data_IF_026186865869
#
_entry.id   IF_026186865869
#
_cell.length_a   1.000
_cell.length_b   1.000
_cell.length_c   1.000
_cell.angle_alpha   90.00
_cell.angle_beta   90.00
_cell.angle_gamma   90.00
#
_symmetry.space_group_name_H-M   'P 1'
#
loop_
_entity.id
_entity.type
_entity.pdbx_description
1 polymer ?
#
# COMPACT_ATOMS: atom_id res chain seq x y z
N UNK A 1 -43.05 -56.66 -51.64
CA UNK A 1 -42.41 -56.06 -49.96
C UNK A 1 -41.31 -55.51 -50.56
N UNK A 2 -41.86 -54.29 -49.96
CA UNK A 2 -40.55 -53.01 -49.98
C UNK A 2 -40.14 -52.53 -48.47
N UNK A 3 -38.73 -52.38 -48.28
CA UNK A 3 -38.58 -51.90 -47.29
C UNK A 3 -38.09 -50.55 -47.15
N UNK A 4 -38.32 -49.67 -46.14
CA UNK A 4 -38.36 -48.83 -46.15
C UNK A 4 -36.69 -47.88 -45.37
N UNK A 5 -36.19 -47.42 -46.45
CA UNK A 5 -34.68 -47.03 -46.33
C UNK A 5 -34.80 -45.77 -45.04
N UNK A 6 -33.90 -46.13 -43.69
CA UNK A 6 -33.71 -45.47 -42.28
C UNK A 6 -32.94 -44.31 -43.10
N UNK A 7 -33.23 -42.92 -42.69
CA UNK A 7 -32.51 -42.02 -42.91
C UNK A 7 -31.91 -41.57 -41.86
N UNK A 8 -30.67 -41.82 -40.70
CA UNK A 8 -29.64 -41.18 -39.88
C UNK A 8 -29.40 -39.81 -40.18
N UNK A 9 -29.85 -38.73 -39.45
CA UNK A 9 -29.33 -37.49 -39.87
C UNK A 9 -28.54 -37.32 -38.66
N UNK A 10 -27.33 -37.65 -38.78
CA UNK A 10 -26.14 -37.06 -37.68
C UNK A 10 -26.21 -35.67 -37.76
N UNK A 11 -26.77 -34.90 -36.62
CA UNK A 11 -26.50 -33.30 -35.76
C UNK A 11 -24.81 -33.40 -35.39
N UNK A 12 -24.42 -32.78 -36.09
CA UNK A 12 -22.74 -32.14 -35.32
C UNK A 12 -23.40 -31.12 -34.86
N UNK A 13 -23.54 -31.28 -33.45
CA UNK A 13 -23.50 -29.69 -32.11
C UNK A 13 -22.17 -29.09 -32.47
N UNK A 14 -21.40 -28.47 -32.82
CA UNK A 14 -20.43 -27.49 -32.63
C UNK A 14 -20.73 -26.82 -31.74
N UNK A 15 -19.90 -27.55 -30.06
CA UNK A 15 -20.03 -26.68 -29.39
C UNK A 15 -18.30 -26.34 -28.85
N UNK A 16 -18.73 -24.51 -29.67
CA UNK A 16 -18.01 -23.44 -29.08
C UNK A 16 -17.52 -23.31 -27.61
N UNK A 17 -16.30 -24.03 -27.46
CA UNK A 17 -15.96 -23.68 -26.13
C UNK A 17 -15.22 -22.24 -26.14
N UNK A 18 -16.27 -21.39 -25.68
CA UNK A 18 -15.34 -19.76 -25.43
C UNK A 18 -14.39 -20.41 -23.76
N UNK A 19 -13.43 -20.55 -23.74
CA UNK A 19 -12.41 -20.30 -22.78
C UNK A 19 -12.24 -18.97 -22.06
N UNK A 20 -13.39 -18.43 -21.73
CA UNK A 20 -12.79 -17.48 -20.08
C UNK A 20 -11.79 -17.90 -19.89
N UNK A 21 -10.33 -16.93 -20.67
CA UNK A 21 -9.30 -17.01 -19.84
C UNK A 21 -9.95 -16.13 -18.65
N UNK A 22 -10.05 -16.79 -17.20
CA UNK A 22 -9.94 -16.24 -16.11
C UNK A 22 -8.66 -15.88 -15.57
N UNK A 23 -8.30 -14.75 -15.93
CA UNK A 23 -6.88 -13.64 -15.41
C UNK A 23 -6.48 -14.58 -13.99
N UNK A 24 -5.56 -15.54 -14.09
CA UNK A 24 -4.91 -15.46 -12.71
C UNK A 24 -4.58 -14.62 -11.79
N UNK A 25 -6.10 -14.54 -10.74
CA UNK A 25 -5.71 -13.04 -9.90
C UNK A 25 -4.64 -13.40 -8.98
N UNK A 26 -3.89 -14.66 -8.76
CA UNK A 26 -2.74 -14.61 -8.56
C UNK A 26 -1.72 -13.79 -8.72
N UNK A 27 -1.38 -13.41 -10.13
CA UNK A 27 -0.84 -12.30 -10.95
C UNK A 27 -0.79 -11.05 -10.56
N UNK A 28 -1.82 -10.59 -9.73
CA UNK A 28 -2.07 -9.30 -9.98
C UNK A 28 -1.24 -8.94 -8.45
N UNK A 29 -1.01 -7.57 -8.46
CA UNK A 29 -0.78 -6.38 -7.74
C UNK A 29 -2.12 -5.80 -6.94
N UNK A 30 -2.97 -5.51 -7.08
CA UNK A 30 -3.93 -4.56 -7.23
C UNK A 30 -3.90 -3.48 -6.40
N UNK A 31 -3.47 -3.43 -5.67
CA UNK A 31 -3.49 -2.19 -4.38
C UNK A 31 -2.34 -1.73 -3.77
N UNK A 32 -2.38 -1.15 -2.91
CA UNK A 32 -1.21 -0.84 -1.92
C UNK A 32 -0.71 -2.63 -1.06
N UNK A 33 0.41 -2.70 -1.04
CA UNK A 33 0.80 -4.29 -0.78
C UNK A 33 0.66 -5.25 -1.35
N UNK A 34 -0.21 -5.58 -2.44
CA UNK A 34 -0.76 -6.49 -3.57
C UNK A 34 -1.68 -6.98 -2.75
N UNK A 35 -2.11 -8.24 -3.02
CA UNK A 35 -3.00 -9.28 -2.95
C UNK A 35 -3.69 -9.00 -1.24
N UNK A 36 -4.39 -8.86 -0.61
CA UNK A 36 -4.98 -8.86 0.79
C UNK A 36 -4.04 -7.88 1.50
N UNK A 37 -3.23 -6.83 0.77
CA UNK A 37 -2.42 -5.74 1.85
C UNK A 37 -1.29 -6.74 2.36
N UNK A 38 -0.78 -8.01 1.47
CA UNK A 38 0.35 -9.04 2.54
C UNK A 38 1.59 -8.03 2.01
N UNK A 39 1.30 -7.88 1.50
CA UNK A 39 3.38 -7.62 0.66
C UNK A 39 3.56 -8.66 0.40
N UNK A 40 3.12 -9.83 0.06
CA UNK A 40 3.44 -10.76 -0.82
C UNK A 40 3.20 -11.60 -1.29
N UNK A 41 3.97 -12.00 -2.61
CA UNK A 41 3.53 -12.85 -3.84
C UNK A 41 4.64 -14.36 -3.51
N UNK A 42 3.92 -15.57 -3.74
CA UNK A 42 4.94 -16.62 -4.11
C UNK A 42 4.23 -17.03 -5.28
N UNK A 43 5.26 -18.47 -6.09
CA UNK A 43 5.22 -18.96 -6.96
C UNK A 43 5.92 -18.78 -7.85
N UNK A 44 7.05 -17.75 -7.83
CA UNK A 44 8.17 -17.20 -8.91
C UNK A 44 9.02 -17.29 -7.86
N UNK A 45 10.42 -17.57 -8.50
CA UNK A 45 11.93 -16.91 -8.28
C UNK A 45 12.14 -15.75 -8.36
N UNK A 46 12.22 -14.61 -7.17
CA UNK A 46 12.34 -13.53 -7.57
C UNK A 46 13.98 -13.12 -7.59
N UNK A 47 14.73 -11.96 -8.22
CA UNK A 47 16.16 -11.68 -8.13
C UNK A 47 16.69 -10.99 -6.83
N UNK A 48 18.12 -12.03 -7.01
CA UNK A 48 18.96 -11.52 -5.78
C UNK A 48 19.48 -10.76 -5.73
N UNK A 49 19.99 -10.25 -6.66
CA UNK A 49 21.23 -9.16 -7.08
C UNK A 49 20.99 -8.72 -8.45
N UNK A 50 20.84 -7.46 -8.56
CA UNK A 50 20.84 -6.47 -9.54
C UNK A 50 21.83 -4.63 -9.28
N UNK A 51 21.90 -4.43 -11.06
CA UNK A 51 22.37 -2.95 -10.93
C UNK A 51 21.58 -2.08 -11.84
N UNK A 52 20.75 -1.72 -10.48
CA UNK A 52 19.89 -0.38 -11.82
C UNK A 52 20.40 0.95 -11.71
N UNK A 53 21.57 1.54 -11.44
CA UNK A 53 22.18 2.62 -11.31
C UNK A 53 21.94 3.07 -12.87
N UNK A 54 21.59 4.24 -13.65
CA UNK A 54 21.50 4.46 -14.76
C UNK A 54 23.12 5.43 -14.65
N UNK A 55 23.91 5.68 -13.77
CA UNK A 55 24.89 6.15 -13.99
C UNK A 55 25.87 4.90 -14.37
N UNK A 56 25.62 3.76 -13.74
CA UNK A 56 26.91 2.48 -14.26
C UNK A 56 27.01 2.05 -15.34
N UNK A 57 28.32 1.67 -15.81
CA UNK A 57 28.70 1.39 -16.84
C UNK A 57 27.91 0.53 -17.45
N UNK A 58 27.17 -0.89 -16.87
CA UNK A 58 26.49 -2.04 -16.96
C UNK A 58 25.15 -1.93 -15.66
N UNK A 59 24.06 -1.82 -16.53
CA UNK A 59 22.89 -2.01 -16.10
C UNK A 59 22.93 -3.74 -15.81
N UNK A 60 22.51 -4.68 -14.76
CA UNK A 60 22.08 -6.05 -14.67
C UNK A 60 20.70 -6.22 -13.92
N UNK A 61 19.82 -6.81 -14.32
CA UNK A 61 18.65 -7.48 -13.85
C UNK A 61 17.64 -6.66 -14.35
N UNK A 62 17.53 -5.36 -15.40
CA UNK A 62 16.98 -4.30 -15.62
C UNK A 62 16.30 -4.85 -16.70
N UNK A 63 14.84 -4.95 -16.76
CA UNK A 63 14.18 -5.46 -17.80
C UNK A 63 13.77 -3.78 -18.48
N UNK A 64 13.32 -3.58 -18.27
CA UNK A 64 13.03 -1.87 -18.91
C UNK A 64 12.72 -0.75 -17.60
N UNK A 65 12.81 0.73 -17.87
CA UNK A 65 13.14 1.70 -17.29
C UNK A 65 12.56 2.77 -17.72
N UNK A 66 11.25 3.24 -17.30
CA UNK A 66 10.32 4.17 -18.07
C UNK A 66 10.63 5.24 -17.16
N UNK A 67 10.59 6.70 -17.77
CA UNK A 67 10.66 7.91 -17.00
C UNK A 67 9.14 8.04 -16.29
N UNK A 68 8.84 8.65 -15.03
CA UNK A 68 7.73 9.79 -14.75
C UNK A 68 7.88 11.24 -13.77
N UNK A 69 7.16 11.91 -14.79
CA UNK A 69 7.45 13.17 -14.59
C UNK A 69 6.69 13.74 -13.28
N UNK A 70 7.16 14.52 -12.53
CA UNK A 70 6.82 15.43 -11.15
C UNK A 70 7.07 14.54 -10.13
N UNK A 71 6.26 14.70 -9.04
CA UNK A 71 6.42 13.75 -7.87
C UNK A 71 5.54 13.01 -7.06
N UNK A 72 5.97 11.76 -6.52
CA UNK A 72 4.90 10.83 -6.42
C UNK A 72 5.44 9.74 -5.38
N UNK A 73 4.94 8.90 -3.79
CA UNK A 73 5.20 8.09 -3.67
C UNK A 73 4.59 7.21 -3.93
N UNK A 74 3.28 7.43 -4.70
CA UNK A 74 2.47 6.02 -5.36
C UNK A 74 3.23 4.72 -5.53
N UNK A 75 2.69 3.98 -5.08
CA UNK A 75 3.54 2.72 -5.07
C UNK A 75 2.96 1.81 -6.91
N UNK A 76 3.52 1.27 -7.18
CA UNK A 76 3.11 0.47 -8.29
C UNK A 76 1.80 -0.14 -8.02
N UNK A 77 0.83 -0.52 -9.08
CA UNK A 77 -0.15 -1.41 -8.85
C UNK A 77 -0.16 -1.91 -10.22
N UNK A 78 -0.53 -3.75 -10.02
CA UNK A 78 -0.46 -4.23 -11.45
C UNK A 78 -2.11 -5.04 -11.71
N UNK A 79 -2.57 -4.94 -12.89
CA UNK A 79 -3.70 -5.86 -13.22
C UNK A 79 -3.34 -5.84 -14.76
N UNK A 80 -3.28 -7.83 -14.74
CA UNK A 80 -3.28 -8.45 -16.21
C UNK A 80 -1.30 -7.70 -16.78
N UNK A 81 -2.01 -7.38 -17.91
CA UNK A 81 -0.58 -6.55 -18.44
C UNK A 81 -0.53 -5.44 -18.63
N UNK A 82 -1.26 -4.28 -17.30
CA UNK A 82 -0.38 -3.08 -17.19
C UNK A 82 -0.70 -2.42 -15.63
N UNK A 83 0.30 -1.63 -15.42
CA UNK A 83 0.75 -1.30 -14.64
C UNK A 83 0.47 -0.03 -14.43
N UNK A 84 0.32 0.69 -13.37
CA UNK A 84 -0.69 1.89 -12.83
C UNK A 84 0.04 2.35 -11.71
N UNK A 85 0.49 3.67 -12.35
CA UNK A 85 0.94 5.05 -11.02
C UNK A 85 0.15 6.05 -11.10
N UNK A 86 0.60 6.78 -9.81
CA UNK A 86 0.32 8.41 -9.87
C UNK A 86 1.75 9.78 -10.00
N UNK A 87 1.28 10.45 -10.10
CA UNK A 87 1.95 11.25 -9.59
C UNK A 87 1.62 12.68 -9.80
N UNK A 88 2.06 14.06 -9.07
CA UNK A 88 1.99 15.39 -9.10
C UNK A 88 3.22 16.30 -9.76
N UNK A 89 2.64 16.74 -10.81
CA UNK A 89 3.42 17.37 -11.43
C UNK A 89 3.49 18.95 -11.62
N UNK A 90 4.04 19.86 -10.68
CA UNK A 90 4.20 21.17 -10.81
C UNK A 90 4.14 21.56 -12.04
N UNK A 91 3.64 22.92 -11.95
CA UNK A 91 4.50 23.85 -13.26
C UNK A 91 5.89 24.71 -13.21
N UNK A 92 6.63 24.80 -14.04
CA UNK A 92 7.59 24.54 -13.67
C UNK A 92 8.62 23.68 -12.77
N UNK A 93 9.96 24.12 -11.73
CA UNK A 93 10.39 23.08 -10.98
C UNK A 93 9.64 22.73 -9.87
N UNK A 94 9.92 21.29 -9.37
CA UNK A 94 9.05 20.70 -8.44
C UNK A 94 9.97 21.02 -7.51
N UNK A 95 9.40 21.28 -5.75
CA UNK A 95 9.76 21.45 -4.87
C UNK A 95 10.89 20.38 -4.88
N UNK A 96 12.24 20.87 -4.07
CA UNK A 96 13.19 19.67 -3.61
C UNK A 96 12.76 18.69 -2.64
N UNK A 97 12.78 17.37 -2.82
CA UNK A 97 12.91 15.92 -1.63
C UNK A 97 13.76 16.06 -0.92
N UNK A 98 13.68 16.22 0.05
CA UNK A 98 14.43 15.97 1.95
C UNK A 98 14.38 14.10 1.77
N UNK A 99 16.02 14.07 1.98
CA UNK A 99 16.01 12.68 1.69
C UNK A 99 16.99 12.67 3.39
N UNK A 100 16.77 11.69 4.18
CA UNK A 100 17.63 11.21 5.34
C UNK A 100 15.94 11.25 6.62
N UNK A 101 16.74 10.95 7.96
CA UNK A 101 16.18 10.95 8.92
C UNK A 101 16.81 12.26 9.60
N UNK A 102 15.93 13.16 9.93
CA UNK A 102 15.93 14.16 10.67
C UNK A 102 15.53 15.48 10.07
N UNK A 103 15.90 16.85 10.60
CA UNK A 103 15.04 18.09 10.13
C UNK A 103 14.46 18.53 11.08
N UNK A 104 13.83 20.13 10.67
CA UNK A 104 12.53 20.30 11.63
C UNK A 104 11.54 20.39 10.45
N UNK A 105 10.03 20.71 10.58
CA UNK A 105 9.03 19.88 9.97
C UNK A 105 9.17 21.09 9.75
N UNK A 106 9.31 21.00 8.26
CA UNK A 106 9.32 22.13 6.97
C UNK A 106 7.91 21.70 6.07
N UNK A 107 7.11 22.94 5.51
CA UNK A 107 6.40 22.58 4.82
C UNK A 107 7.18 22.74 2.92
N UNK A 108 6.63 21.65 2.06
CA UNK A 108 7.47 22.15 1.07
C UNK A 108 6.80 23.39 0.09
N UNK A 109 7.76 23.84 -0.32
CA UNK A 109 6.81 25.05 -1.64
C UNK A 109 6.50 24.68 -2.63
N UNK A 110 5.04 24.79 -2.29
CA UNK A 110 4.31 23.76 -3.83
C UNK A 110 3.43 25.10 -3.80
N UNK A 111 3.57 26.67 -3.56
CA UNK A 111 2.42 27.66 -4.05
C UNK A 111 2.52 27.88 -5.56
N UNK A 112 1.72 26.74 -6.43
CA UNK A 112 1.97 26.67 -8.08
C UNK A 112 0.98 26.06 -8.23
N UNK A 113 0.39 25.94 -9.89
CA UNK A 113 -0.43 25.33 -10.33
C UNK A 113 0.31 23.57 -10.42
N UNK A 114 -0.54 22.69 -9.98
CA UNK A 114 -0.04 20.84 -10.36
C UNK A 114 -0.98 20.43 -11.24
N UNK A 115 -0.60 19.25 -11.99
CA UNK A 115 -1.45 18.39 -12.43
C UNK A 115 -1.49 17.39 -11.78
N UNK A 116 -2.41 16.78 -11.36
CA UNK A 116 -2.47 15.24 -10.79
C UNK A 116 -2.67 14.03 -11.85
N UNK A 117 -1.52 13.11 -12.17
CA UNK A 117 -1.50 12.31 -13.34
C UNK A 117 -2.24 10.76 -12.95
N UNK A 118 -2.67 10.33 -13.84
CA UNK A 118 -2.60 8.60 -13.41
C UNK A 118 -2.22 8.41 -14.35
N UNK A 119 -0.73 7.41 -14.61
CA UNK A 119 -0.21 7.18 -15.62
C UNK A 119 -0.40 5.14 -15.68
N UNK A 120 -0.18 4.78 -17.01
CA UNK A 120 -0.61 3.40 -17.28
C UNK A 120 0.66 2.81 -18.69
N UNK A 121 1.18 2.13 -17.92
CA UNK A 121 2.36 1.39 -18.78
C UNK A 121 2.02 -0.34 -19.55
N UNK A 122 2.42 -0.50 -20.22
CA UNK A 122 2.85 -1.98 -20.98
C UNK A 122 3.36 -2.73 -19.49
N UNK A 123 2.91 -3.88 -18.64
CA UNK A 123 3.71 -4.31 -17.97
C UNK A 123 5.26 -4.79 -18.62
N UNK A 124 5.17 -5.31 -19.71
CA UNK A 124 6.51 -6.31 -20.61
C UNK A 124 7.46 -5.24 -20.79
N UNK A 125 7.12 -4.31 -21.65
CA UNK A 125 7.61 -2.86 -22.25
C UNK A 125 8.23 -2.33 -21.73
N UNK A 126 7.31 -1.87 -20.71
CA UNK A 126 7.67 -0.74 -20.09
C UNK A 126 7.38 1.05 -20.48
N UNK A 127 6.31 0.29 -21.92
CA UNK A 127 5.80 1.76 -22.78
C UNK A 127 4.38 2.24 -22.12
N UNK A 128 4.49 3.47 -21.95
CA UNK A 128 3.47 4.75 -21.66
C UNK A 128 2.47 4.22 -22.83
N UNK A 129 1.16 3.54 -22.36
CA UNK A 129 0.02 2.86 -22.71
C UNK A 129 -0.96 4.63 -22.78
N UNK A 130 -0.84 5.26 -21.78
CA UNK A 130 -1.91 6.55 -21.66
C UNK A 130 -1.36 7.31 -20.48
N UNK A 131 -1.37 8.43 -20.24
CA UNK A 131 -1.45 9.15 -19.22
C UNK A 131 -2.88 10.05 -18.96
N UNK A 132 -3.80 10.01 -17.84
CA UNK A 132 -4.29 10.78 -17.83
C UNK A 132 -4.45 11.92 -16.59
N UNK A 133 -4.56 13.16 -16.74
CA UNK A 133 -4.84 14.35 -15.61
C UNK A 133 -6.20 14.14 -15.30
N UNK A 134 -6.13 13.66 -13.88
CA UNK A 134 -7.56 13.87 -12.92
C UNK A 134 -7.97 14.79 -12.52
N UNK A 135 -7.07 16.09 -11.91
CA UNK A 135 -7.22 17.12 -11.22
C UNK A 135 -6.31 17.91 -11.52
N UNK A 136 -6.48 19.25 -11.85
CA UNK A 136 -5.45 20.40 -12.73
C UNK A 136 -5.80 21.75 -11.23
N UNK A 137 -4.73 22.28 -11.02
CA UNK A 137 -4.88 23.47 -9.66
C UNK A 137 -3.88 23.91 -9.07
N UNK A 138 -4.33 24.88 -7.98
CA UNK A 138 -2.90 24.71 -6.94
C UNK A 138 -3.78 23.78 -5.98
N UNK A 139 -2.65 23.23 -5.06
CA UNK A 139 -2.72 22.17 -4.05
C UNK A 139 -3.63 22.91 -2.97
N UNK A 140 -4.35 22.36 -2.71
CA UNK A 140 -5.34 22.54 -1.41
C UNK A 140 -5.16 22.36 -0.22
N UNK A 141 -3.92 21.68 -0.19
CA UNK A 141 -3.45 21.15 1.51
C UNK A 141 -1.61 21.08 1.30
N UNK A 142 -0.82 21.59 1.92
CA UNK A 142 0.56 21.92 2.61
C UNK A 142 0.93 20.23 2.89
N UNK A 143 1.90 20.01 2.57
CA UNK A 143 2.93 18.48 2.53
C UNK A 143 4.33 18.97 3.24
N UNK A 144 4.77 17.88 4.19
CA UNK A 144 5.88 18.12 4.43
C UNK A 144 6.93 17.95 3.16
N UNK A 145 8.41 18.49 3.18
CA UNK A 145 9.24 18.32 2.42
C UNK A 145 9.52 16.94 1.65
N UNK A 146 9.59 15.63 2.60
CA UNK A 146 9.43 14.76 2.77
C UNK A 146 8.62 14.16 1.83
N UNK A 147 7.11 14.43 1.60
CA UNK A 147 6.26 13.79 1.29
C UNK A 147 5.86 14.58 -0.08
N UNK A 148 4.95 14.37 -0.76
CA UNK A 148 4.88 14.92 -1.96
C UNK A 148 3.12 14.89 -2.10
N UNK A 149 2.37 15.73 -3.57
CA UNK A 149 0.82 15.83 -3.66
C UNK A 149 0.52 14.32 -4.31
N UNK A 150 0.94 13.25 -4.43
CA UNK A 150 0.72 12.23 -5.13
C UNK A 150 1.28 11.13 -4.03
N UNK A 151 0.97 10.69 -2.47
CA UNK A 151 1.69 9.69 -1.57
C UNK A 151 0.46 8.64 -1.91
N UNK A 152 -0.26 8.65 -2.30
CA UNK A 152 -1.56 7.42 -1.97
C UNK A 152 -1.24 6.19 -3.61
N UNK A 153 -1.32 5.42 -3.26
CA UNK A 153 -1.23 4.18 -4.32
C UNK A 153 -2.69 4.11 -4.76
N UNK A 154 -2.79 3.67 -6.11
CA UNK A 154 -4.24 3.03 -6.88
C UNK A 154 -4.62 2.51 -6.50
N UNK A 155 -6.03 1.79 -6.27
CA UNK A 155 -6.11 0.59 -6.29
C UNK A 155 -7.30 0.19 -7.79
N UNK A 156 -7.20 -1.15 -7.65
CA UNK A 156 -8.03 -1.69 -9.51
C UNK A 156 -8.65 -2.84 -8.74
N UNK A 157 -9.63 -3.47 -9.71
CA UNK A 157 -10.46 -4.93 -9.24
C UNK A 157 -10.69 -5.33 -10.63
N UNK A 158 -9.91 -5.24 -11.46
CA UNK A 158 -9.71 -5.67 -12.65
C UNK A 158 -11.24 -4.81 -14.12
N UNK A 159 -11.77 -3.63 -13.49
CA UNK A 159 -13.05 -3.00 -14.26
C UNK A 159 -12.74 -1.71 -13.93
N UNK A 160 -12.26 -1.20 -12.66
CA UNK A 160 -12.55 -0.17 -12.29
C UNK A 160 -10.78 0.48 -11.41
N UNK A 161 -10.06 1.56 -11.69
CA UNK A 161 -9.00 2.47 -11.52
C UNK A 161 -9.39 3.04 -10.27
N UNK A 162 -9.55 3.32 -9.14
CA UNK A 162 -9.46 4.11 -7.90
C UNK A 162 -8.59 4.94 -7.81
N UNK A 163 -8.77 6.46 -8.40
CA UNK A 163 -7.11 7.10 -7.30
C UNK A 163 -7.79 8.14 -6.24
N UNK A 164 -7.01 8.11 -5.68
CA UNK A 164 -7.67 9.62 -4.32
C UNK A 164 -6.29 10.35 -4.24
N UNK A 165 -6.39 11.42 -4.39
CA UNK A 165 -5.45 12.89 -4.11
C UNK A 165 -5.64 13.48 -3.11
N UNK A 166 -6.34 12.66 -1.73
CA UNK A 166 -6.77 13.98 -0.55
C UNK A 166 -7.44 14.71 -0.78
N UNK A 167 -7.06 16.30 -0.79
CA UNK A 167 -7.97 17.25 -0.84
C UNK A 167 -8.51 17.72 -1.92
N UNK A 168 -7.52 17.05 -3.47
CA UNK A 168 -8.06 17.09 -4.63
C UNK A 168 -8.74 16.15 -5.03
N UNK A 169 -9.56 15.37 -4.38
CA UNK A 169 -10.70 14.50 -4.76
C UNK A 169 -10.36 13.31 -5.23
N UNK A 170 -11.65 12.10 -5.07
CA UNK A 170 -11.06 10.89 -5.56
C UNK A 170 -12.04 10.44 -7.18
N UNK A 171 -11.22 9.62 -7.62
CA UNK A 171 -11.70 9.78 -9.01
C UNK A 171 -11.44 7.83 -9.73
N UNK A 172 -12.61 7.53 -10.58
CA UNK A 172 -12.81 6.62 -10.56
C UNK A 172 -13.06 6.39 -12.25
N UNK A 173 -11.44 5.65 -13.05
CA UNK A 173 -11.68 5.22 -14.61
C UNK A 173 -11.86 3.71 -14.78
N UNK A 174 -12.03 3.48 -15.79
CA UNK A 174 -11.73 2.21 -16.44
C UNK A 174 -10.42 1.99 -16.82
N UNK A 175 -10.27 0.64 -16.97
CA UNK A 175 -8.74 0.48 -17.31
C UNK A 175 -8.08 0.96 -18.52
N UNK A 176 -8.91 1.31 -19.67
CA UNK A 176 -8.43 2.16 -20.81
C UNK A 176 -8.12 4.22 -20.62
N UNK A 177 -8.71 4.55 -19.08
CA UNK A 177 -8.59 5.88 -18.74
C UNK A 177 -9.62 6.67 -18.93
N UNK A 178 -10.70 5.89 -19.20
CA UNK A 178 -11.94 6.80 -18.99
C UNK A 178 -12.31 7.30 -17.87
N UNK A 179 -12.73 8.39 -17.71
CA UNK A 179 -13.64 8.68 -16.44
C UNK A 179 -14.25 8.19 -16.35
N UNK A 180 -14.81 7.79 -15.55
CA UNK A 180 -16.45 6.91 -14.91
C UNK A 180 -17.06 7.93 -14.11
N UNK A 181 -16.56 8.45 -13.09
CA UNK A 181 -16.97 9.50 -12.44
C UNK A 181 -16.10 10.01 -10.86
N UNK A 182 -16.49 11.34 -10.53
CA UNK A 182 -14.97 11.63 -9.42
C UNK A 182 -16.48 11.99 -8.44
N UNK A 183 -15.34 12.65 -7.07
CA UNK A 183 -16.30 13.38 -6.31
C UNK A 183 -14.73 13.65 -5.22
N UNK A 184 -15.54 15.59 -5.08
CA UNK A 184 -14.84 15.48 -4.03
C UNK A 184 -15.17 15.59 -2.42
N UNK A 185 -14.21 15.26 -1.89
CA UNK A 185 -14.57 14.90 0.04
C UNK A 185 -13.98 15.86 0.71
N UNK A 186 -14.01 17.50 0.43
CA UNK A 186 -13.40 18.41 0.70
C UNK A 186 -11.65 18.62 1.20
N UNK A 187 -11.67 19.89 1.81
CA UNK A 187 -10.02 19.61 2.44
C UNK A 187 -9.66 18.90 3.15
N UNK A 188 -8.54 17.86 2.91
CA UNK A 188 -7.98 17.21 4.05
C UNK A 188 -6.31 17.60 4.07
N UNK A 189 -6.37 18.24 5.31
CA UNK A 189 -4.86 18.86 5.92
C UNK A 189 -4.63 17.99 7.30
N UNK A 190 -3.69 17.32 7.20
CA UNK A 190 -3.53 16.47 8.25
C UNK A 190 -2.28 17.49 8.77
N UNK A 191 -2.05 18.80 9.36
CA UNK A 191 -1.26 19.46 9.87
C UNK A 191 -1.27 19.37 11.68
N UNK A 192 0.41 19.46 11.86
CA UNK A 192 0.57 20.02 13.04
C UNK A 192 1.40 20.68 12.85
N UNK A 193 1.73 21.76 14.03
CA UNK A 193 2.55 23.31 14.58
C UNK A 193 2.82 24.08 12.76
N UNK A 194 1.84 24.12 12.02
CA UNK A 194 1.43 24.78 11.00
C UNK A 194 2.27 24.22 9.25
N UNK A 195 2.76 23.12 9.97
CA UNK A 195 3.15 22.08 8.77
C UNK A 195 2.16 21.04 8.41
N UNK A 196 1.66 21.04 7.04
CA UNK A 196 1.02 19.93 6.77
C UNK A 196 1.77 18.67 6.80
N UNK A 197 1.71 17.39 7.03
CA UNK A 197 2.75 16.00 6.73
C UNK A 197 1.85 15.69 5.41
N UNK A 198 0.71 16.03 4.90
CA UNK A 198 0.73 15.72 3.54
C UNK A 198 -0.15 14.08 3.42
N UNK A 199 -1.22 13.94 2.91
CA UNK A 199 -1.96 12.80 2.65
C UNK A 199 -1.51 11.60 2.21
N UNK A 200 -1.53 10.49 2.82
CA UNK A 200 -1.10 9.17 2.10
C UNK A 200 -2.02 7.78 2.25
N UNK A 201 -3.20 8.36 2.87
CA UNK A 201 -4.32 6.43 3.20
C UNK A 201 -4.41 6.87 1.69
N UNK A 202 -4.29 5.26 1.22
CA UNK A 202 -4.37 4.79 -0.07
C UNK A 202 -5.97 4.12 -0.54
N UNK A 203 -6.82 4.06 -1.35
CA UNK A 203 -8.00 3.81 -1.22
C UNK A 203 -8.29 2.16 -1.06
N UNK A 204 -9.40 1.70 -0.27
CA UNK A 204 -9.32 0.23 -0.47
C UNK A 204 -10.45 -0.13 -0.96
N UNK A 205 -10.44 -0.96 -1.83
CA UNK A 205 -11.99 -1.43 -2.47
C UNK A 205 -11.93 -3.08 -1.85
N UNK A 206 -13.28 -3.55 -1.64
CA UNK A 206 -14.03 -4.52 -1.57
C UNK A 206 -15.09 -4.81 -2.49
N UNK A 207 -15.07 -5.52 -3.02
CA UNK A 207 -16.81 -5.91 -3.57
C UNK A 207 -16.97 -4.37 -4.60
N UNK A 208 -18.17 -3.88 -3.83
CA UNK A 208 -18.96 -2.82 -4.65
C UNK A 208 -18.43 -1.64 -3.72
N UNK A 209 -18.05 -1.84 -2.66
CA UNK A 209 -17.14 -1.04 -1.56
C UNK A 209 -15.61 0.09 -1.98
N UNK A 210 -15.86 1.50 -1.88
CA UNK A 210 -14.42 1.84 -1.46
C UNK A 210 -14.25 2.59 -0.22
N UNK A 211 -13.75 2.31 0.51
CA UNK A 211 -13.21 2.66 1.85
C UNK A 211 -12.29 3.92 1.77
N UNK A 212 -12.32 5.23 2.43
CA UNK A 212 -11.22 6.14 2.60
C UNK A 212 -11.23 6.67 3.77
N UNK A 213 -9.89 7.15 4.71
CA UNK A 213 -9.82 7.86 5.91
C UNK A 213 -9.40 8.86 5.24
N UNK A 214 -10.13 9.56 6.37
CA UNK A 214 -10.05 11.50 5.92
C UNK A 214 -10.20 12.43 7.18
N UNK A 215 -8.93 11.37 8.11
CA UNK A 215 -8.39 11.86 9.41
C UNK A 215 -7.84 13.36 9.19
N UNK A 216 -8.41 14.05 9.19
CA UNK A 216 -8.09 15.55 8.99
C UNK A 216 -8.35 16.12 10.70
N UNK A 217 -7.13 16.73 11.59
CA UNK A 217 -7.47 16.90 12.96
C UNK A 217 -9.09 18.00 13.33
N UNK A 218 -9.18 18.37 12.53
CA UNK A 218 -10.34 19.79 12.58
C UNK A 218 -11.74 18.85 12.06
N UNK A 219 -11.51 17.85 11.46
CA UNK A 219 -12.78 16.79 11.13
C UNK A 219 -12.62 15.78 10.45
N UNK A 220 -11.95 14.70 11.20
CA UNK A 220 -11.91 13.38 10.56
C UNK A 220 -12.83 13.24 10.88
N UNK A 221 -13.10 11.67 9.48
CA UNK A 221 -13.93 10.85 9.30
C UNK A 221 -13.46 9.50 8.47
N UNK A 222 -14.24 8.51 8.34
CA UNK A 222 -13.81 7.41 7.82
C UNK A 222 -15.29 7.42 6.80
N UNK A 223 -15.24 7.11 5.40
CA UNK A 223 -16.23 7.05 4.35
C UNK A 223 -16.28 5.54 3.67
N UNK A 224 -17.43 4.79 3.62
CA UNK A 224 -17.25 4.08 2.92
C UNK A 224 -18.38 4.65 1.44
N UNK A 225 -18.15 4.22 0.35
CA UNK A 225 -18.54 4.53 -1.65
C UNK A 225 -18.71 3.50 -2.04
N UNK A 226 -19.50 3.97 -2.75
CA UNK A 226 -20.38 2.69 -3.53
C UNK A 226 -19.32 2.59 -4.73
N UNK A 227 -18.48 1.80 -5.10
CA UNK A 227 -17.47 1.84 -6.41
C UNK A 227 -18.24 2.02 -8.04
N UNK A 228 -19.81 1.53 -8.04
CA UNK A 228 -20.04 1.74 -9.48
C UNK A 228 -20.69 3.20 -9.74
N UNK A 229 -20.73 4.22 -8.58
CA UNK A 229 -21.36 5.80 -8.88
C UNK A 229 -20.46 6.53 -7.94
N UNK A 230 -19.64 6.11 -7.04
CA UNK A 230 -18.95 6.87 -5.75
C UNK A 230 -19.94 7.35 -5.25
N UNK A 231 -21.28 7.35 -4.64
CA UNK A 231 -21.97 7.64 -3.43
C UNK A 231 -21.47 6.99 -2.23
N UNK A 232 -21.80 7.80 -1.79
CA UNK A 232 -21.46 7.80 -0.06
C UNK A 232 -22.68 6.82 0.75
N UNK A 233 -22.28 5.81 1.21
CA UNK A 233 -23.15 4.63 1.55
C UNK A 233 -23.28 4.85 3.13
N UNK A 234 -21.90 5.35 3.91
CA UNK A 234 -22.11 5.61 5.38
C UNK A 234 -21.30 7.05 5.29
N UNK A 235 -20.98 7.58 6.74
CA UNK A 235 -19.99 8.11 7.23
C UNK A 235 -19.78 8.34 8.45
N UNK A 236 -18.60 7.91 9.23
CA UNK A 236 -18.80 7.74 10.65
C UNK A 236 -17.87 8.95 10.97
N UNK A 237 -17.82 10.01 11.83
CA UNK A 237 -17.00 10.71 12.32
C UNK A 237 -16.30 10.52 13.56
N UNK A 238 -14.48 10.85 13.21
CA UNK A 238 -13.41 10.43 14.31
C UNK A 238 -13.45 11.17 15.25
N UNK A 239 -14.10 12.44 15.67
CA UNK A 239 -13.34 13.45 16.24
C UNK A 239 -13.13 13.18 17.52
N UNK A 240 -13.39 12.53 18.51
CA UNK A 240 -13.06 11.90 19.85
C UNK A 240 -12.49 11.08 19.83
N UNK A 241 -12.43 9.99 18.82
CA UNK A 241 -11.13 9.08 18.84
C UNK A 241 -9.45 9.17 17.61
N UNK A 242 -9.60 9.75 17.25
CA UNK A 242 -8.84 10.24 15.83
C UNK A 242 -8.25 11.30 15.63
N UNK A 243 -7.22 11.87 16.33
CA UNK A 243 -6.35 13.07 15.83
C UNK A 243 -5.50 13.19 14.38
N UNK A 244 -5.33 11.97 13.91
CA UNK A 244 -4.71 11.87 12.80
C UNK A 244 -4.41 10.14 12.56
N UNK A 245 -4.26 9.80 11.14
CA UNK A 245 -3.89 8.92 10.39
C UNK A 245 -3.17 9.00 8.70
N UNK A 246 -2.33 7.80 8.92
CA UNK A 246 -2.14 8.23 7.37
C UNK A 246 -1.85 6.27 6.88
N UNK A 247 -2.34 5.37 7.31
CA UNK A 247 -2.64 4.05 7.07
C UNK A 247 -3.47 3.94 6.18
N UNK A 248 -3.37 2.73 4.96
CA UNK A 248 -4.51 2.62 4.06
C UNK A 248 -5.51 1.67 5.30
N UNK A 249 -6.99 1.94 5.05
CA UNK A 249 -7.63 0.91 5.62
C UNK A 249 -7.38 -0.60 5.40
N UNK A 250 -7.08 -1.56 6.34
CA UNK A 250 -7.58 -2.84 5.60
C UNK A 250 -9.24 -3.06 6.06
N UNK A 251 -9.43 -4.19 5.12
CA UNK A 251 -10.65 -4.54 4.75
C UNK A 251 -10.40 -6.15 4.80
N UNK A 252 -10.86 -7.19 5.97
CA UNK A 252 -11.10 -8.31 6.26
C UNK A 252 -12.49 -8.64 6.47
N UNK A 253 -12.46 -9.94 5.17
CA UNK A 253 -13.62 -10.49 5.37
C UNK A 253 -13.44 -11.92 6.53
N UNK A 254 -13.96 -12.42 7.92
CA UNK A 254 -14.14 -13.15 8.67
C UNK A 254 -15.03 -14.04 9.06
N UNK A 255 -15.55 -15.18 8.99
CA UNK A 255 -17.12 -15.62 9.09
C UNK A 255 -17.79 -14.89 9.06
N UNK A 256 -18.16 -14.06 7.91
CA UNK A 256 -19.55 -13.77 7.59
C UNK A 256 -19.56 -12.32 7.98
N UNK A 257 -18.54 -11.88 8.40
CA UNK A 257 -18.37 -10.28 8.93
C UNK A 257 -16.97 -9.66 8.32
N UNK A 258 -17.62 -8.81 7.49
CA UNK A 258 -16.22 -7.79 6.62
C UNK A 258 -16.42 -6.83 7.82
N UNK A 259 -15.03 -6.53 8.21
CA UNK A 259 -14.47 -5.37 8.86
C UNK A 259 -13.49 -4.30 8.17
N UNK A 260 -13.22 -3.47 9.11
CA UNK A 260 -12.45 -2.00 8.19
C UNK A 260 -11.54 -1.91 9.67
N UNK A 261 -10.39 -2.15 9.73
CA UNK A 261 -9.29 -1.96 10.68
C UNK A 261 -8.79 -0.71 9.77
N UNK A 262 -8.33 0.21 10.85
CA UNK A 262 -7.85 1.78 10.73
C UNK A 262 -6.61 1.91 11.68
N UNK A 263 -5.38 2.07 11.72
CA UNK A 263 -4.93 2.64 12.42
C UNK A 263 -4.67 3.80 12.52
N UNK A 264 -4.68 4.48 13.88
CA UNK A 264 -5.40 5.55 14.11
C UNK A 264 -4.78 6.41 15.85
N UNK A 265 -4.55 7.32 15.92
CA UNK A 265 -4.59 7.51 16.95
C UNK A 265 -5.14 8.81 17.69
N UNK A 266 -5.31 8.64 18.85
CA UNK A 266 -4.98 7.80 20.01
C UNK A 266 -5.19 6.26 19.80
N UNK A 267 -6.55 5.85 19.10
CA UNK A 267 -7.15 5.09 18.86
C UNK A 267 -6.95 3.88 17.49
N UNK A 268 -6.56 2.69 17.93
CA UNK A 268 -6.46 1.91 16.39
C UNK A 268 -7.98 1.64 16.58
N UNK A 269 -9.34 1.27 15.45
CA UNK A 269 -10.29 0.97 15.64
C UNK A 269 -10.76 0.01 14.41
N UNK A 270 -11.68 -0.97 14.57
CA UNK A 270 -12.34 -1.70 13.90
C UNK A 270 -14.08 -1.15 13.56
N UNK A 271 -14.27 -1.56 12.38
CA UNK A 271 -15.79 -0.92 11.47
C UNK A 271 -16.31 -2.13 11.35
N UNK A 272 -17.69 -2.45 10.92
CA UNK A 272 -18.22 -3.07 10.43
C UNK A 272 -18.30 -2.31 8.46
N UNK A 273 -17.97 -3.00 8.04
CA UNK A 273 -18.05 -2.60 5.89
C UNK A 273 -18.81 -2.01 5.98
N UNK A 274 -20.40 -2.65 6.21
CA UNK A 274 -21.45 -2.47 5.73
C UNK A 274 -22.21 -0.98 6.71
N UNK A 275 -21.79 -1.06 7.76
CA UNK A 275 -22.76 -0.72 8.31
C UNK A 275 -21.97 0.81 8.79
N UNK A 276 -20.99 1.11 9.32
CA UNK A 276 -19.97 1.46 9.75
C UNK A 276 -20.02 1.93 11.34
N UNK A 277 -20.49 0.83 12.28
CA UNK A 277 -21.01 0.77 13.45
C UNK A 277 -18.99 0.20 13.78
N UNK A 278 -18.48 0.43 15.25
CA UNK A 278 -17.27 -0.13 16.41
C UNK A 278 -17.80 -1.25 16.32
N UNK A 279 -16.56 -2.10 16.05
CA UNK A 279 -16.63 -3.45 16.32
C UNK A 279 -15.81 -3.80 17.55
N UNK A 280 -14.72 -3.05 17.48
CA UNK A 280 -13.76 -3.11 18.61
C UNK A 280 -12.57 -1.60 18.14
N UNK A 281 -12.40 -1.85 19.50
CA UNK A 281 -10.84 -0.91 19.81
C UNK A 281 -9.95 -1.25 20.64
N UNK A 282 -8.36 -0.34 20.37
CA UNK A 282 -7.67 -0.58 21.40
C UNK A 282 -6.73 0.88 21.35
N UNK A 283 -7.26 1.33 22.55
CA UNK A 283 -6.36 2.97 23.12
C UNK A 283 -4.72 2.37 23.42
N UNK A 284 -3.72 3.47 23.23
CA UNK A 284 -2.42 3.90 23.14
C UNK A 284 -1.80 2.95 22.23
N UNK A 285 -1.86 3.60 20.81
CA UNK A 285 -1.21 3.40 19.32
C UNK A 285 0.14 4.32 19.86
N UNK A 286 0.97 4.22 18.43
CA UNK A 286 1.86 4.91 18.63
C UNK A 286 1.48 6.38 18.10
N UNK A 287 2.01 7.85 18.17
CA UNK A 287 1.36 8.95 17.59
C UNK A 287 1.60 8.99 16.16
N UNK A 288 2.10 8.50 15.39
CA UNK A 288 2.66 8.23 14.49
C UNK A 288 1.95 7.41 13.48
N UNK A 289 0.78 6.82 13.74
CA UNK A 289 0.27 5.81 12.92
C UNK A 289 0.26 5.73 11.24
N UNK A 290 1.05 5.69 10.76
CA UNK A 290 1.41 5.23 9.51
C UNK A 290 1.65 4.06 8.77
N UNK A 291 2.36 3.32 9.41
CA UNK A 291 1.70 1.79 8.95
C UNK A 291 1.02 1.49 8.99
N UNK A 292 0.39 0.51 8.16
CA UNK A 292 -0.86 -0.10 7.75
C UNK A 292 -1.57 -0.86 8.28
N UNK A 293 -2.42 -1.29 8.74
CA UNK A 293 -3.03 -2.77 9.67
C UNK A 293 -2.73 -4.56 8.13
N UNK A 294 -2.75 -4.96 8.76
CA UNK A 294 -2.42 -6.25 7.73
C UNK A 294 -3.01 -7.32 8.03
N UNK A 295 -3.46 -8.57 7.78
CA UNK A 295 -3.65 -9.82 7.76
C UNK A 295 -2.52 -10.88 7.55
N UNK A 296 -2.00 -11.76 8.72
CA UNK A 296 -1.55 -12.72 8.61
C UNK A 296 -1.99 -13.56 10.01
N UNK A 297 -1.67 -15.17 9.21
CA UNK A 297 -1.82 -16.43 9.65
C UNK A 297 -3.29 -16.12 10.28
N UNK A 298 -4.09 -15.60 9.78
CA UNK A 298 -5.47 -15.54 10.54
C UNK A 298 -5.41 -14.11 11.40
N UNK A 299 -4.48 -13.47 11.47
CA UNK A 299 -4.70 -12.68 12.66
C UNK A 299 -4.38 -11.12 12.35
N UNK A 300 -4.65 -10.45 12.78
CA UNK A 300 -5.01 -8.71 12.11
C UNK A 300 -3.53 -8.17 13.34
N UNK A 301 -2.83 -7.91 12.19
CA UNK A 301 -1.80 -6.97 13.09
C UNK A 301 -1.66 -5.28 12.25
N UNK A 302 -1.37 -4.77 13.59
CA UNK A 302 -1.57 -3.43 13.88
C UNK A 302 0.04 -2.89 14.21
N UNK A 303 0.96 -2.16 13.90
CA UNK A 303 1.99 -1.25 14.08
C UNK A 303 2.02 -0.19 13.95
N UNK A 304 2.83 1.30 15.06
CA UNK A 304 3.51 2.29 14.77
C UNK A 304 4.16 2.66 15.55
N UNK A 305 4.87 3.54 15.65
CA UNK A 305 5.60 4.20 16.74
C UNK A 305 5.77 5.80 16.73
N UNK A 306 6.89 6.35 17.13
CA UNK A 306 6.93 7.56 17.80
C UNK A 306 5.99 7.94 19.07
N UNK A 307 6.25 8.84 19.67
CA UNK A 307 5.88 9.31 21.08
C UNK A 307 7.03 8.07 21.99
N UNK A 308 7.85 7.78 22.25
CA UNK A 308 8.11 7.23 23.32
C UNK A 308 7.77 6.00 23.23
N UNK A 309 6.72 5.17 22.29
CA UNK A 309 5.80 4.33 22.12
C UNK A 309 6.49 3.67 20.72
N UNK A 310 6.11 2.50 20.68
CA UNK A 310 6.41 1.78 19.44
C UNK A 310 5.55 0.13 19.02
N UNK A 311 4.49 0.28 19.55
CA UNK A 311 3.64 -0.63 19.66
C UNK A 311 3.46 -1.97 18.08
N UNK A 312 3.21 -2.75 18.99
CA UNK A 312 2.64 -3.97 17.84
C UNK A 312 1.72 -4.92 18.36
N UNK A 313 0.48 -4.62 17.77
CA UNK A 313 -0.58 -5.29 18.45
C UNK A 313 -1.13 -6.37 17.27
N UNK A 314 -1.29 -7.63 17.81
CA UNK A 314 -1.96 -8.98 17.26
C UNK A 314 -3.17 -9.22 17.40
N UNK A 315 -3.96 -8.85 16.84
CA UNK A 315 -5.77 -9.15 17.57
C UNK A 315 -6.40 -10.24 16.58
N UNK A 316 -7.29 -10.75 17.35
CA UNK A 316 -8.16 -11.65 16.78
C UNK A 316 -9.03 -11.06 16.33
N UNK A 317 -9.69 -11.88 14.82
CA UNK A 317 -10.45 -11.19 13.84
C UNK A 317 -12.11 -11.01 14.46
N UNK A 318 -12.05 -11.90 15.32
CA UNK A 318 -13.98 -11.94 16.10
C UNK A 318 -13.48 -10.81 17.40
N UNK A 319 -12.58 -10.20 17.64
CA UNK A 319 -12.52 -9.53 18.72
C UNK A 319 -13.92 -8.56 18.35
N UNK A 320 -14.38 -7.50 19.78
CA UNK A 320 -15.65 -6.81 20.11
C UNK A 320 -15.03 -6.12 21.78
N UNK A 321 -15.43 -4.65 21.29
CA UNK A 321 -15.50 -3.82 22.37
C UNK A 321 -14.23 -3.22 22.46
N UNK A 322 -13.87 -2.92 23.86
CA UNK A 322 -12.74 -2.41 24.48
C UNK A 322 -11.15 -3.37 24.29
N UNK A 323 -10.55 -3.55 23.49
CA UNK A 323 -9.85 -4.79 23.97
C UNK A 323 -8.23 -4.08 24.36
N UNK A 324 -8.39 -3.16 24.81
CA UNK A 324 -6.88 -2.65 25.19
C UNK A 324 -5.99 -3.31 26.12
N UNK A 325 -4.84 -3.37 25.62
CA UNK A 325 -4.24 -4.45 26.65
C UNK A 325 -3.38 -3.92 27.89
N UNK A 326 -3.79 -4.18 28.81
CA UNK A 326 -2.42 -3.25 30.04
C UNK A 326 -1.07 -3.89 29.79
N UNK A 327 -0.21 -2.81 30.72
CA UNK A 327 1.18 -3.36 30.28
C UNK A 327 1.75 -4.47 31.14
N UNK A 328 0.50 -4.95 32.06
CA UNK A 328 0.70 -6.12 32.87
C UNK A 328 -0.25 -7.90 32.43
N UNK A 329 -0.60 -7.38 31.41
CA UNK A 329 -1.34 -8.21 30.32
C UNK A 329 -1.72 -7.55 29.01
N UNK A 330 -0.35 -8.50 28.40
CA UNK A 330 -0.19 -8.22 27.05
C UNK A 330 -0.84 -8.81 25.95
N UNK A 331 -1.56 -9.57 26.16
CA UNK A 331 -2.71 -10.31 25.67
C UNK A 331 -3.93 -10.43 26.63
N UNK A 332 -5.27 -10.63 26.00
CA UNK A 332 -6.33 -10.77 26.55
C UNK A 332 -7.53 -11.15 25.46
N UNK A 333 -8.75 -11.53 25.74
CA UNK A 333 -9.73 -12.30 25.02
C UNK A 333 -9.83 -11.77 23.44
N UNK A 334 -9.32 -10.60 22.77
CA UNK A 334 -9.41 -9.94 21.33
C UNK A 334 -7.71 -9.89 21.03
N UNK A 335 -6.83 -9.34 21.89
CA UNK A 335 -5.37 -9.54 21.64
C UNK A 335 -4.92 -10.68 22.25
N UNK A 336 -4.06 -11.53 20.92
CA UNK A 336 -2.89 -12.84 20.91
C UNK A 336 -1.93 -12.32 21.70
N UNK A 337 -0.92 -11.28 21.22
CA UNK A 337 -0.37 -10.65 21.78
C UNK A 337 0.35 -9.42 21.36
N UNK A 338 1.11 -8.55 22.58
CA UNK A 338 1.32 -7.62 21.97
C UNK A 338 2.66 -6.73 22.87
N UNK A 339 3.31 -5.84 22.35
CA UNK A 339 4.31 -4.71 22.91
C UNK A 339 4.29 -3.66 22.56
N UNK A 340 4.44 -2.75 23.46
CA UNK A 340 4.90 -1.72 23.57
C UNK A 340 5.95 -1.10 23.19
N UNK A 341 7.25 -2.17 22.14
CA UNK A 341 8.27 -1.60 22.09
C UNK A 341 8.65 -2.18 20.56
N UNK A 342 9.73 -2.30 19.36
CA UNK A 342 9.68 -2.96 18.77
C UNK A 342 9.14 -2.38 17.14
N UNK A 343 7.99 -1.68 17.11
CA UNK A 343 6.88 -1.27 16.21
C UNK A 343 7.75 -0.47 15.03
N UNK A 344 8.03 -0.29 13.98
CA UNK A 344 8.11 0.12 13.11
C UNK A 344 7.47 1.98 12.83
N UNK A 345 7.72 2.60 12.18
CA UNK A 345 7.89 4.37 12.13
C UNK A 345 6.90 4.47 10.86
N UNK A 346 7.60 4.06 9.78
CA UNK A 346 6.93 4.37 8.60
C UNK A 346 6.56 3.36 7.63
N UNK A 347 7.71 1.90 7.61
CA UNK A 347 7.31 1.42 6.87
C UNK A 347 6.05 0.15 7.28
N UNK A 348 5.14 -0.43 6.74
CA UNK A 348 4.43 -1.48 7.29
C UNK A 348 5.07 -2.50 7.27
N UNK A 349 5.16 -3.29 8.26
CA UNK A 349 5.75 -4.70 8.25
C UNK A 349 5.37 -5.93 7.11
N UNK A 350 5.56 -6.79 7.40
CA UNK A 350 5.37 -8.08 6.40
C UNK A 350 5.53 -9.39 7.16
N UNK A 351 4.45 -10.50 7.13
CA UNK A 351 4.72 -11.25 7.93
C UNK A 351 4.93 -12.44 6.88
N UNK A 352 6.48 -13.31 7.19
CA UNK A 352 6.37 -14.22 6.13
C UNK A 352 7.15 -15.41 7.13
N UNK A 353 6.62 -16.56 6.41
CA UNK A 353 6.55 -17.83 7.41
C UNK A 353 6.38 -17.27 8.62
N UNK A 354 6.50 -17.91 10.27
CA UNK A 354 6.59 -18.06 11.10
C UNK A 354 7.23 -16.67 11.85
N UNK A 355 8.00 -15.71 10.93
CA UNK A 355 8.21 -14.50 11.45
C UNK A 355 7.51 -13.36 10.99
N UNK A 356 7.53 -12.08 11.72
CA UNK A 356 7.33 -10.83 11.45
C UNK A 356 8.43 -9.53 11.20
N UNK A 357 8.89 -9.15 9.77
CA UNK A 357 9.63 -8.61 9.81
C UNK A 357 9.56 -6.83 9.61
N UNK A 358 10.03 -5.95 10.42
CA UNK A 358 9.73 -4.76 10.86
C UNK A 358 11.40 -4.17 9.90
N UNK A 359 11.24 -2.85 8.88
CA UNK A 359 11.79 -1.89 8.92
C UNK A 359 11.70 -0.49 9.70
N UNK A 360 12.54 -0.18 10.07
CA UNK A 360 12.71 0.69 11.12
C UNK A 360 14.15 1.84 10.67
N UNK A 361 14.08 2.69 10.25
CA UNK A 361 14.95 3.40 9.72
C UNK A 361 16.16 2.53 9.41
N UNK A 362 17.18 2.41 9.30
CA UNK A 362 18.33 1.83 9.10
C UNK A 362 18.05 0.26 9.47
N UNK A 363 17.25 -0.09 10.30
CA UNK A 363 17.32 -1.34 11.49
C UNK A 363 16.43 -2.46 10.68
N UNK A 364 16.65 -3.52 10.72
CA UNK A 364 15.06 -4.77 10.30
C UNK A 364 15.03 -5.17 11.80
N UNK A 365 14.09 -5.20 12.37
CA UNK A 365 13.34 -5.91 13.47
C UNK A 365 13.16 -7.35 13.11
N UNK A 366 12.98 -8.71 14.01
CA UNK A 366 12.09 -9.60 13.45
C UNK A 366 11.67 -10.21 14.75
N UNK A 367 10.57 -10.73 14.82
CA UNK A 367 9.95 -11.40 16.00
C UNK A 367 8.76 -12.89 15.46
N UNK A 368 8.97 -13.17 15.81
CA UNK A 368 8.22 -14.65 15.87
C UNK A 368 6.80 -14.35 15.81
N UNK A 369 5.81 -14.19 14.96
CA UNK A 369 4.34 -13.90 14.52
C UNK A 369 3.16 -14.43 15.40
N UNK A 370 3.60 -15.59 15.36
CA UNK A 370 2.90 -15.86 16.84
C UNK A 370 2.85 -15.58 18.20
N UNK A 371 4.26 -15.78 18.96
CA UNK A 371 4.43 -15.94 20.44
C UNK A 371 5.06 -13.75 20.46
N UNK A 372 5.27 -13.40 19.66
CA UNK A 372 5.94 -12.14 19.74
C UNK A 372 7.22 -11.76 20.62
N UNK A 373 7.84 -13.70 20.55
CA UNK A 373 9.18 -13.12 20.99
C UNK A 373 10.47 -12.86 20.05
N UNK A 374 10.99 -12.10 20.42
CA UNK A 374 12.08 -11.12 19.50
C UNK A 374 13.49 -12.57 19.03
N UNK A 375 13.12 -12.03 17.97
CA UNK A 375 14.59 -13.09 16.84
C UNK A 375 15.94 -12.48 17.02
N UNK A 376 15.30 -11.36 16.18
CA UNK A 376 16.68 -10.45 16.19
C UNK A 376 15.99 -8.48 16.00
N UNK A 377 17.06 -7.94 16.26
CA UNK A 377 17.52 -6.28 15.96
C UNK A 377 18.66 -6.12 15.43
N UNK A 378 18.57 -6.00 14.23
CA UNK A 378 19.96 -5.96 13.32
C UNK A 378 19.88 -4.02 12.52
N UNK A 379 21.35 -3.66 12.35
CA UNK A 379 21.47 -2.91 11.32
C UNK A 379 21.72 -3.42 10.47
N UNK A 380 21.19 -2.53 8.87
CA UNK A 380 21.54 -3.02 7.71
C UNK A 380 22.53 -2.43 7.63
N UNK A 381 23.55 -2.66 5.97
CA UNK A 381 24.65 -2.26 5.87
C UNK A 381 24.16 -0.67 5.33
N UNK A 382 25.27 0.08 5.65
CA UNK A 382 25.01 1.76 5.49
C UNK A 382 25.47 2.16 4.44
N UNK A 383 24.85 3.13 3.44
CA UNK A 383 23.84 3.73 4.04
C UNK A 383 22.73 3.06 4.09
N UNK A 384 21.23 3.07 4.89
CA UNK A 384 20.00 2.79 4.50
C UNK A 384 19.25 3.46 5.47
N UNK A 385 17.94 3.63 5.12
CA UNK A 385 16.80 4.38 5.40
C UNK A 385 15.10 3.74 4.94
N UNK A 386 14.57 2.54 5.63
CA UNK A 386 13.86 1.72 5.41
C UNK A 386 12.39 2.65 5.21
N UNK A 387 11.80 3.25 4.80
CA UNK A 387 10.61 3.99 4.48
C UNK A 387 9.80 3.24 4.06
N UNK A 388 9.87 2.59 2.36
CA UNK A 388 8.96 2.28 1.44
C UNK A 388 9.01 0.53 2.98
N UNK A 389 7.45 -0.09 2.71
CA UNK A 389 6.93 -1.05 3.04
C UNK A 389 7.73 -2.17 2.86
N UNK A 390 7.79 -2.93 3.68
CA UNK A 390 8.67 -4.39 3.11
C UNK A 390 7.63 -5.55 2.18
N UNK A 391 8.48 -5.55 1.66
CA UNK A 391 8.01 -7.36 0.28
C UNK A 391 8.55 -8.69 0.60
N UNK A 392 8.02 -9.13 0.53
CA UNK A 392 8.33 -10.61 0.62
C UNK A 392 8.03 -11.69 -0.52
N UNK A 393 8.95 -12.54 -0.91
CA UNK A 393 8.70 -13.89 -1.74
C UNK A 393 9.93 -14.54 -2.01
N UNK A 394 9.47 -15.87 -2.46
CA UNK A 394 10.81 -16.64 -2.21
C UNK A 394 12.02 -16.84 -1.13
N UNK A 395 11.72 -16.95 -0.25
CA UNK A 395 12.01 -16.96 0.92
C UNK A 395 13.50 -15.75 0.91
N UNK A 396 12.80 -14.91 0.74
CA UNK A 396 13.42 -13.49 0.50
C UNK A 396 12.72 -12.14 1.35
N UNK A 397 13.69 -11.32 1.74
CA UNK A 397 12.75 -9.89 2.39
C UNK A 397 12.96 -8.71 1.40
N UNK A 398 12.68 -8.11 0.68
CA UNK A 398 13.08 -7.08 -0.40
C UNK A 398 12.92 -5.37 0.87
N UNK A 399 14.02 -4.61 1.04
CA UNK A 399 14.08 -3.47 1.89
C UNK A 399 14.26 -2.35 1.05
N UNK A 400 13.42 -1.69 0.41
CA UNK A 400 13.49 -0.81 -0.15
C UNK A 400 14.53 0.32 0.29
N UNK A 401 15.10 1.07 0.39
CA UNK A 401 15.93 2.12 0.84
C UNK A 401 15.83 3.80 0.24
N UNK A 402 15.26 5.10 1.07
CA UNK A 402 15.90 6.33 0.11
C UNK A 402 17.33 6.79 0.40
N UNK A 403 18.14 6.20 0.31
CA UNK A 403 19.01 5.93 -0.12
C UNK A 403 19.84 5.34 -1.45
N UNK A 404 19.07 4.96 -2.49
CA UNK A 404 19.35 4.71 -3.61
C UNK A 404 20.01 3.34 -3.67
N UNK A 405 19.04 2.25 -2.63
CA UNK A 405 19.31 1.07 -2.76
C UNK A 405 18.32 0.02 -2.52
N UNK A 406 18.51 -1.32 -2.52
CA UNK A 406 17.37 -2.26 -2.21
C UNK A 406 17.97 -3.29 -1.58
N UNK A 407 17.98 -3.41 0.05
CA UNK A 407 18.75 -4.83 0.79
C UNK A 407 17.49 -5.78 0.60
N UNK A 408 18.33 -7.22 0.26
CA UNK A 408 17.92 -8.61 0.13
C UNK A 408 18.35 -9.12 1.20
N UNK A 409 17.28 -9.81 1.96
CA UNK A 409 17.62 -10.78 3.31
C UNK A 409 17.20 -12.04 2.85
N UNK A 410 17.13 -13.22 3.49
CA UNK A 410 17.06 -14.26 3.73
C UNK A 410 16.13 -14.21 5.08
N UNK A 411 14.83 -14.41 4.31
CA UNK A 411 13.87 -14.97 5.41
C UNK A 411 14.35 -16.18 6.66
N UNK A 412 13.96 -15.96 7.80
CA UNK A 412 14.29 -16.79 8.97
C UNK A 412 14.69 -16.40 10.64
N UNK A 413 14.81 -16.68 11.25
CA UNK A 413 15.35 -16.39 12.80
C UNK A 413 16.64 -15.76 12.76
N UNK A 414 17.47 -15.97 11.72
CA UNK A 414 18.86 -15.31 11.68
C UNK A 414 18.87 -13.96 11.09
N UNK A 415 19.61 -12.95 11.13
CA UNK A 415 20.05 -11.88 10.20
C UNK A 415 20.70 -12.21 9.76
N UNK A 416 20.21 -12.39 7.83
CA UNK A 416 21.10 -12.88 6.71
C UNK A 416 20.82 -11.85 5.98
N UNK A 417 21.92 -10.59 5.70
CA UNK A 417 22.01 -9.43 4.38
C UNK A 417 22.26 -10.81 2.99
N UNK A 418 21.82 -10.85 2.04
CA UNK A 418 22.50 -11.71 0.71
C UNK A 418 22.90 -10.82 -0.01
N UNK A 419 21.92 -9.32 -0.35
CA UNK A 419 22.03 -8.21 -1.04
C UNK A 419 21.91 -6.88 -0.92
N UNK A 420 22.85 -6.02 -1.44
CA UNK A 420 22.53 -4.56 -1.28
C UNK A 420 22.68 -3.91 -2.56
N UNK A 421 21.63 -3.57 -3.68
CA UNK A 421 21.34 -3.66 -5.17
C UNK A 421 20.97 -2.18 -5.14
N UNK A 422 22.11 -1.51 -5.97
CA UNK A 422 21.67 -0.17 -6.32
C UNK A 422 20.92 0.15 -7.59
N UNK A 423 20.08 1.69 -7.14
CA UNK A 423 18.71 1.51 -8.00
C UNK A 423 19.13 3.15 -8.45
N UNK A 424 20.22 3.66 -7.79
CA UNK A 424 20.57 4.81 -8.77
C UNK A 424 19.92 6.14 -8.36
N UNK A 425 18.41 6.04 -8.03
CA UNK A 425 17.48 6.93 -7.15
C UNK A 425 16.90 5.87 -5.70
N UNK A 426 16.38 7.44 -5.49
CA UNK A 426 15.84 7.29 -3.96
C UNK A 426 14.56 6.60 -4.59
N UNK A 427 14.37 5.12 -3.38
CA UNK A 427 12.98 4.34 -3.18
C UNK A 427 12.10 4.72 -1.76
N UNK A 428 10.95 5.57 -1.96
CA UNK A 428 9.69 5.83 -1.02
C UNK A 428 9.03 4.49 -1.26
N UNK A 429 8.69 4.52 -2.38
CA UNK A 429 7.32 3.81 -2.82
C UNK A 429 7.65 1.94 -2.52
N UNK A 430 6.54 1.59 -1.88
CA UNK A 430 6.48 -0.36 -1.86
C UNK A 430 6.35 -0.70 -3.38
N UNK A 431 7.62 -1.62 -3.96
CA UNK A 431 7.68 -1.97 -5.07
C UNK A 431 6.36 -3.26 -5.15
N UNK A 432 6.00 -3.43 -6.01
CA UNK A 432 5.09 -4.69 -6.66
C UNK A 432 5.59 -5.56 -7.09
N UNK A 433 5.14 -6.90 -6.78
CA UNK A 433 5.72 -7.80 -7.46
C UNK A 433 4.49 -8.63 -8.53
N UNK A 434 4.81 -9.05 -9.44
CA UNK A 434 4.15 -9.77 -10.42
C UNK A 434 4.95 -11.06 -11.04
N UNK A 435 4.50 -12.23 -11.37
CA UNK A 435 5.26 -13.35 -12.35
C UNK A 435 6.73 -12.91 -12.34
N UNK A 436 7.59 -13.33 -11.10
CA UNK A 436 9.12 -12.61 -10.98
C UNK A 436 9.40 -11.83 -11.31
N UNK A 437 9.03 -10.73 -11.40
CA UNK A 437 9.18 -9.14 -11.77
C UNK A 437 9.08 -8.54 -10.52
N UNK A 438 10.24 -7.76 -9.69
CA UNK A 438 9.51 -6.51 -9.05
C UNK A 438 9.89 -4.96 -9.82
N UNK A 439 8.59 -4.36 -9.54
CA UNK A 439 8.23 -3.20 -10.22
C UNK A 439 8.88 -1.97 -9.12
N UNK A 440 9.72 -1.11 -9.15
CA UNK A 440 10.09 -0.32 -8.39
C UNK A 440 9.60 1.20 -8.94
N UNK A 441 8.78 1.85 -8.27
CA UNK A 441 8.83 3.05 -8.57
C UNK A 441 10.04 3.74 -7.50
N UNK A 442 10.70 4.97 -8.66
CA UNK A 442 11.82 5.76 -7.89
C UNK A 442 11.47 6.98 -7.61
N UNK A 443 12.22 7.87 -7.18
CA UNK A 443 11.82 9.72 -7.62
C UNK A 443 11.47 9.92 -9.09
N UNK A 444 12.06 9.17 -10.06
CA UNK A 444 11.95 9.86 -11.60
C UNK A 444 11.78 8.61 -12.33
N UNK A 445 11.26 7.28 -12.30
CA UNK A 445 11.62 6.15 -13.03
C UNK A 445 10.62 4.94 -12.20
N UNK A 446 9.90 4.46 -12.83
CA UNK A 446 9.43 3.12 -13.21
C UNK A 446 10.18 2.29 -13.31
N UNK A 447 11.21 1.27 -12.56
CA UNK A 447 12.06 0.25 -12.86
C UNK A 447 11.32 -1.48 -13.13
N UNK A 448 11.32 -1.76 -13.97
CA UNK A 448 11.27 -3.67 -13.65
C UNK A 448 12.23 -4.40 -13.18
N UNK A 449 12.44 -4.69 -12.63
CA UNK A 449 14.04 -5.72 -12.50
C UNK A 449 13.42 -7.47 -12.37
N UNK A 450 14.23 -8.38 -12.99
CA UNK A 450 13.78 -9.59 -13.25
C UNK A 450 15.54 -10.46 -13.06
#
# INVERSE_FOLDING_TARGET
>A
MNLPRLFVFFSTCLTLLFSVLIADESQNWPRFRGPGATGIQEGHSLPTTWNADPAAEQQEGVLWRAAIPGLGHSSPVVWGDRIFVCTAVPEGEAAALMLGSGGQPTAADDARNHQWVILCFDKKSGEKLWSKTAHQGMPRATRHIKATQANTSLAVDGENLVAFFGSEGLYCYDLNGNLKWNRDLGVINISKYNTGWGYASSPSIHKNHIVLTCDDPANPFLVALRLSDGKELWRVSRKDICERSWGTPLIYENDGTTQVVINGWPWVVSYDLETGEELWKINDGGDNPIPSPFVANGWIYVVSAHGGKSPIYVVRPDARGDITPSRDAPSNGGVVWSTLKGGSYMSTPVVYGDYIYLGHYSTIRCFNATTGEEAYIEKLPQPASIIASLVAADGKIYAASEHESVHVLSAGPEFKPIANNPMGEPCFATPAISEGVLYFRTTQSLVAIH
#
